data_IF_740310586079
#
_entry.id   IF_740310586079
#
_cell.length_a   1.000
_cell.length_b   1.000
_cell.length_c   1.000
_cell.angle_alpha   90.00
_cell.angle_beta   90.00
_cell.angle_gamma   90.00
#
_symmetry.space_group_name_H-M   'P 1'
#
loop_
_entity.id
_entity.type
_entity.pdbx_description
1 polymer ?
#
# COMPACT_ATOMS: atom_id res chain seq x y z
N UNK A 1 9.84 -14.31 9.79
CA UNK A 1 10.87 -14.56 9.25
C UNK A 1 9.92 -14.34 7.53
N UNK A 2 10.88 -13.25 6.56
CA UNK A 2 10.62 -13.23 5.45
C UNK A 2 10.59 -14.65 4.17
N UNK A 3 9.62 -14.49 4.07
CA UNK A 3 9.58 -15.62 2.85
C UNK A 3 9.98 -15.66 1.24
N UNK A 4 11.27 -15.71 1.35
CA UNK A 4 11.91 -15.88 0.29
C UNK A 4 12.13 -16.90 -0.70
N UNK A 5 12.46 -16.49 -2.23
CA UNK A 5 12.49 -17.98 -3.03
C UNK A 5 14.13 -18.87 -2.47
N UNK A 6 13.26 -19.61 -2.55
CA UNK A 6 14.56 -20.90 -2.61
C UNK A 6 15.71 -21.14 -4.23
N UNK A 7 16.32 -21.58 -3.81
CA UNK A 7 17.00 -22.29 -5.19
C UNK A 7 16.56 -22.59 -6.04
N UNK A 8 15.67 -23.58 -5.62
CA UNK A 8 15.10 -24.72 -6.20
C UNK A 8 13.98 -23.93 -7.02
N UNK A 9 12.96 -23.02 -6.62
CA UNK A 9 12.54 -21.62 -6.92
C UNK A 9 12.91 -20.89 -8.33
N UNK A 10 13.97 -20.31 -7.52
CA UNK A 10 15.04 -19.46 -8.64
C UNK A 10 15.22 -19.94 -10.14
N UNK A 11 15.92 -21.22 -9.51
CA UNK A 11 16.36 -22.28 -11.00
C UNK A 11 14.80 -22.89 -11.71
N UNK A 12 13.66 -22.88 -10.81
CA UNK A 12 12.43 -23.04 -11.88
C UNK A 12 12.29 -22.06 -12.78
N UNK A 13 12.27 -20.60 -12.12
CA UNK A 13 11.79 -19.41 -12.58
C UNK A 13 12.68 -19.02 -13.46
N UNK A 14 13.90 -19.26 -13.80
CA UNK A 14 15.04 -18.83 -14.90
C UNK A 14 14.94 -20.09 -15.49
N UNK A 15 14.47 -21.28 -15.52
CA UNK A 15 14.59 -22.09 -16.97
C UNK A 15 12.87 -21.92 -17.90
N UNK A 16 11.94 -21.81 -16.85
CA UNK A 16 10.73 -21.34 -17.67
C UNK A 16 10.98 -19.63 -18.36
N UNK A 17 12.10 -19.25 -17.94
CA UNK A 17 11.91 -17.74 -18.37
C UNK A 17 12.64 -18.00 -19.67
N UNK A 18 13.63 -18.80 -19.82
CA UNK A 18 14.13 -19.66 -20.93
C UNK A 18 13.86 -20.09 -21.96
N UNK A 19 13.05 -21.10 -21.67
CA UNK A 19 12.04 -22.32 -22.29
C UNK A 19 11.03 -21.29 -22.97
N UNK A 20 10.47 -20.02 -21.95
CA UNK A 20 8.94 -19.54 -23.12
C UNK A 20 9.46 -17.79 -23.22
N UNK A 21 10.41 -17.54 -23.38
CA UNK A 21 10.95 -16.08 -22.84
C UNK A 21 9.97 -15.88 -24.15
N UNK A 22 9.88 -16.23 -25.64
CA UNK A 22 8.42 -15.47 -26.31
C UNK A 22 7.33 -14.79 -25.96
N UNK A 23 6.54 -16.02 -24.75
CA UNK A 23 5.69 -15.53 -24.66
C UNK A 23 5.75 -14.50 -22.99
N UNK A 24 6.58 -14.14 -22.42
CA UNK A 24 6.98 -13.47 -21.73
C UNK A 24 7.24 -11.60 -22.13
N UNK A 25 8.07 -11.87 -23.06
CA UNK A 25 8.54 -10.93 -23.19
C UNK A 25 7.53 -9.23 -23.78
N UNK A 26 8.03 -8.38 -23.20
CA UNK A 26 7.61 -7.37 -23.47
C UNK A 26 6.19 -7.22 -23.50
N UNK A 27 5.69 -8.47 -22.46
CA UNK A 27 3.85 -8.78 -22.28
C UNK A 27 3.79 -8.82 -21.04
N UNK A 28 2.42 -8.57 -20.35
CA UNK A 28 2.23 -8.96 -19.16
C UNK A 28 0.86 -9.65 -19.46
N UNK A 29 1.14 -10.94 -18.58
CA UNK A 29 0.38 -11.94 -18.58
C UNK A 29 -0.44 -11.87 -17.52
N UNK A 30 -1.56 -12.48 -17.74
CA UNK A 30 -2.55 -11.80 -16.70
C UNK A 30 -3.08 -13.45 -16.37
N UNK A 31 -2.59 -14.54 -15.35
CA UNK A 31 -3.29 -15.92 -15.31
C UNK A 31 -4.20 -15.70 -14.07
N UNK A 32 -5.15 -16.80 -13.74
CA UNK A 32 -6.01 -16.49 -12.56
C UNK A 32 -5.59 -17.41 -12.09
N UNK A 33 -4.84 -18.51 -12.57
CA UNK A 33 -4.27 -19.72 -11.20
C UNK A 33 -2.65 -19.42 -11.21
N UNK A 34 -1.53 -18.25 -11.07
CA UNK A 34 -0.84 -17.20 -11.29
C UNK A 34 -0.35 -18.39 -9.45
N UNK A 35 0.93 -18.91 -9.39
CA UNK A 35 1.72 -19.49 -8.09
C UNK A 35 2.17 -18.03 -8.15
N UNK A 36 3.58 -18.48 -6.80
CA UNK A 36 4.06 -17.19 -6.71
C UNK A 36 5.21 -17.09 -7.06
N UNK A 37 5.81 -18.71 -7.93
CA UNK A 37 7.21 -17.83 -9.08
C UNK A 37 6.45 -18.18 -10.86
N UNK A 38 5.06 -17.59 -10.35
CA UNK A 38 4.91 -17.34 -11.86
C UNK A 38 5.18 -15.86 -12.74
N UNK A 39 6.00 -16.43 -13.46
CA UNK A 39 6.38 -15.44 -14.82
C UNK A 39 5.23 -13.83 -15.00
N UNK A 40 4.87 -13.09 -14.86
CA UNK A 40 4.31 -12.52 -15.34
C UNK A 40 4.70 -11.02 -16.07
N UNK A 41 5.99 -11.26 -16.32
CA UNK A 41 6.63 -9.95 -17.77
C UNK A 41 7.60 -10.64 -17.62
N UNK A 42 8.84 -10.00 -19.05
CA UNK A 42 10.29 -10.19 -18.85
C UNK A 42 10.46 -8.38 -19.50
N UNK A 43 11.63 -7.71 -18.84
CA UNK A 43 11.60 -6.43 -19.66
C UNK A 43 12.14 -6.68 -21.01
N UNK A 44 12.22 -5.69 -21.65
CA UNK A 44 12.85 -5.72 -22.81
C UNK A 44 14.13 -5.83 -23.46
N UNK A 45 14.74 -5.22 -22.31
CA UNK A 45 15.95 -4.57 -22.74
C UNK A 45 17.30 -5.38 -22.24
N UNK A 46 16.86 -5.77 -20.75
CA UNK A 46 17.66 -6.20 -19.87
C UNK A 46 17.46 -7.72 -19.27
N UNK A 47 15.70 -8.21 -20.09
CA UNK A 47 15.53 -9.30 -19.83
C UNK A 47 15.23 -9.65 -18.04
N UNK A 48 14.76 -8.27 -17.36
CA UNK A 48 14.69 -8.60 -15.72
C UNK A 48 12.76 -9.48 -15.50
N UNK A 49 13.06 -10.35 -14.55
CA UNK A 49 12.22 -11.52 -14.75
C UNK A 49 11.23 -11.13 -13.47
N UNK A 50 9.76 -10.59 -13.76
CA UNK A 50 8.61 -10.17 -12.77
C UNK A 50 8.23 -11.36 -12.92
N UNK A 51 8.19 -11.78 -11.51
CA UNK A 51 7.02 -12.73 -10.60
C UNK A 51 5.67 -12.24 -10.08
N UNK A 52 5.10 -13.06 -10.11
CA UNK A 52 4.09 -12.61 -9.16
C UNK A 52 4.40 -12.44 -7.80
N UNK A 53 4.90 -13.50 -7.12
CA UNK A 53 5.66 -13.44 -6.10
C UNK A 53 4.68 -13.91 -4.65
N UNK A 54 5.21 -12.96 -3.60
CA UNK A 54 3.90 -13.23 -2.15
C UNK A 54 4.59 -11.66 -1.20
N UNK A 55 3.95 -11.94 -0.05
CA UNK A 55 4.01 -10.71 0.90
C UNK A 55 5.60 -10.25 0.80
N UNK A 56 6.58 -10.84 0.78
CA UNK A 56 8.00 -10.58 0.79
C UNK A 56 9.02 -10.86 -0.36
N UNK A 57 8.37 -11.19 -1.56
CA UNK A 57 9.33 -10.89 -2.76
C UNK A 57 8.31 -11.05 -3.87
N UNK A 58 8.61 -10.42 -5.09
CA UNK A 58 8.31 -10.34 -6.49
C UNK A 58 7.23 -9.09 -6.34
N UNK A 59 5.89 -9.49 -7.73
CA UNK A 59 5.33 -8.21 -7.98
C UNK A 59 3.92 -7.77 -6.53
N UNK A 60 4.06 -9.00 -6.03
CA UNK A 60 2.63 -8.54 -5.17
C UNK A 60 3.47 -7.74 -3.90
N UNK A 61 4.36 -7.95 -3.48
CA UNK A 61 5.36 -7.74 -1.80
C UNK A 61 5.26 -6.11 -2.75
N UNK A 62 6.28 -5.65 -4.24
CA UNK A 62 6.26 -4.55 -4.99
C UNK A 62 4.51 -3.68 -4.88
N UNK A 63 3.81 -4.08 -5.04
CA UNK A 63 2.54 -3.42 -5.56
C UNK A 63 1.98 -3.80 -3.79
N UNK A 64 2.02 -4.19 -3.30
CA UNK A 64 1.20 -4.02 -1.85
C UNK A 64 2.08 -3.36 -1.03
N UNK A 65 3.48 -2.84 -0.85
CA UNK A 65 4.01 -2.34 -0.14
C UNK A 65 3.99 -0.60 -0.62
N UNK A 66 4.66 -0.77 -2.09
CA UNK A 66 5.07 0.48 -2.94
C UNK A 66 3.93 1.23 -3.67
N UNK A 67 2.94 0.26 -4.08
CA UNK A 67 1.49 1.42 -4.98
C UNK A 67 0.81 2.16 -4.11
N UNK A 68 0.89 3.58 -4.74
CA UNK A 68 -0.22 4.58 -4.32
C UNK A 68 -1.11 4.12 -3.31
N UNK A 69 -1.81 3.49 -4.21
CA UNK A 69 -3.02 2.75 -4.24
C UNK A 69 -3.07 1.50 -2.71
N UNK A 70 -1.68 1.16 -2.38
CA UNK A 70 -2.04 0.00 -0.75
C UNK A 70 -1.82 1.21 0.10
N UNK A 71 -2.95 0.58 1.04
CA UNK A 71 -3.47 1.34 1.93
C UNK A 71 -3.18 0.37 3.27
N UNK A 72 -2.04 -0.83 2.89
CA UNK A 72 -1.77 -1.37 3.92
C UNK A 72 -1.08 -0.96 5.25
N UNK A 73 -1.07 -1.54 6.60
CA UNK A 73 -0.63 -0.67 7.66
C UNK A 73 0.70 -1.85 8.07
N UNK A 74 1.52 -1.10 7.60
CA UNK A 74 3.32 -1.74 8.64
C UNK A 74 3.47 -1.33 9.86
N UNK A 75 3.70 -2.32 10.91
CA UNK A 75 3.97 -1.73 12.11
C UNK A 75 5.41 -2.60 12.56
N UNK A 76 6.53 -1.74 12.90
CA UNK A 76 8.02 -1.99 13.02
C UNK A 76 7.92 -1.71 14.64
N UNK A 77 9.20 -2.17 15.12
CA UNK A 77 9.70 -2.17 16.43
C UNK A 77 9.78 -0.49 16.87
N UNK A 78 9.71 -0.34 17.50
CA UNK A 78 10.57 1.63 18.57
C UNK A 78 10.54 1.63 20.08
N UNK A 79 11.64 2.14 20.14
CA UNK A 79 11.94 2.35 21.66
C UNK A 79 10.99 2.65 22.10
N UNK A 80 10.13 3.61 22.21
CA UNK A 80 9.20 4.39 22.70
C UNK A 80 7.84 3.64 22.85
N UNK A 81 7.04 3.40 21.99
CA UNK A 81 5.73 2.79 21.61
C UNK A 81 5.57 0.99 21.57
N UNK A 82 6.88 0.54 21.98
CA UNK A 82 7.25 -1.22 21.73
C UNK A 82 6.76 -1.12 19.77
N UNK A 83 5.67 -0.83 19.22
CA UNK A 83 5.68 -0.86 17.92
C UNK A 83 5.32 0.82 17.19
N UNK A 84 5.46 1.15 16.40
CA UNK A 84 5.37 2.47 15.53
C UNK A 84 4.61 2.24 14.29
N UNK A 85 3.94 2.99 13.32
CA UNK A 85 3.72 2.54 11.71
C UNK A 85 4.84 3.04 11.15
N UNK A 86 5.56 1.78 9.84
CA UNK A 86 6.04 2.22 9.17
C UNK A 86 5.12 3.03 7.67
N UNK A 87 5.53 3.41 6.99
CA UNK A 87 5.82 4.55 5.81
C UNK A 87 6.79 4.01 4.91
N UNK A 88 6.02 2.77 4.15
CA UNK A 88 7.26 2.51 2.70
C UNK A 88 6.60 3.88 1.87
N UNK A 89 7.95 4.10 0.68
CA UNK A 89 8.25 4.94 0.11
C UNK A 89 7.19 4.55 -0.69
N UNK A 90 6.01 4.85 -1.71
CA UNK A 90 5.38 5.04 -2.78
C UNK A 90 5.33 5.93 -4.12
N UNK A 91 5.16 4.36 -4.85
CA UNK A 91 4.97 5.35 -6.57
C UNK A 91 4.44 6.52 -6.96
N UNK A 92 4.50 7.34 -7.82
CA UNK A 92 3.74 8.53 -8.65
C UNK A 92 2.12 7.99 -8.93
N UNK A 93 1.55 8.51 -8.06
CA UNK A 93 -0.20 8.07 -8.38
C UNK A 93 -0.52 7.74 -10.21
N UNK A 94 0.29 8.16 -10.80
CA UNK A 94 0.21 8.26 -12.41
C UNK A 94 0.27 7.57 -12.75
N UNK A 95 1.39 6.31 -12.10
CA UNK A 95 1.99 5.03 -12.96
C UNK A 95 0.88 4.35 -12.80
N UNK A 96 1.22 3.00 -13.71
CA UNK A 96 0.67 2.06 -13.92
C UNK A 96 1.70 0.45 -13.55
N UNK A 97 0.92 0.28 -12.33
CA UNK A 97 1.55 -1.52 -11.75
C UNK A 97 2.12 -2.08 -13.13
N UNK A 98 2.85 -2.77 -12.80
CA UNK A 98 3.77 -3.57 -14.24
C UNK A 98 4.50 -2.85 -14.75
N UNK A 99 3.61 -2.43 -15.56
CA UNK A 99 4.26 -1.64 -16.84
C UNK A 99 4.92 -0.49 -16.54
N UNK A 100 4.77 0.56 -15.73
CA UNK A 100 6.03 1.55 -15.66
C UNK A 100 6.92 1.12 -14.40
N UNK A 101 6.73 -0.03 -13.37
CA UNK A 101 7.85 -0.63 -12.71
C UNK A 101 8.76 -1.40 -13.27
N UNK A 102 7.87 -2.04 -14.79
CA UNK A 102 9.40 -2.54 -15.45
C UNK A 102 10.46 -1.75 -16.08
N UNK A 103 9.84 -0.59 -17.17
CA UNK A 103 10.22 0.44 -17.77
C UNK A 103 11.54 0.90 -16.14
N UNK A 104 11.29 1.34 -15.01
CA UNK A 104 12.03 2.18 -14.37
C UNK A 104 12.95 0.95 -14.24
N UNK A 105 13.05 -0.04 -13.71
CA UNK A 105 13.66 -1.51 -13.22
C UNK A 105 14.71 -1.31 -14.20
N UNK A 106 14.22 -1.85 -15.55
CA UNK A 106 15.03 -1.80 -17.05
C UNK A 106 15.57 -1.07 -17.49
N UNK A 107 15.50 0.59 -16.75
CA UNK A 107 16.78 1.74 -17.17
C UNK A 107 17.77 1.40 -16.22
N UNK A 108 17.51 1.36 -14.74
CA UNK A 108 18.53 1.37 -13.24
C UNK A 108 19.11 -0.17 -13.37
N UNK A 109 18.57 -0.82 -14.40
CA UNK A 109 19.46 -2.16 -14.17
C UNK A 109 20.89 -2.13 -15.01
N UNK A 110 22.07 -1.79 -14.40
CA UNK A 110 23.25 -1.62 -15.29
C UNK A 110 24.24 -1.42 -14.17
N UNK A 111 25.73 -2.27 -14.67
CA UNK A 111 26.81 -2.38 -13.53
C UNK A 111 27.07 -0.97 -13.30
N UNK A 112 27.37 0.50 -13.81
CA UNK A 112 27.28 1.87 -13.11
C UNK A 112 26.32 1.95 -11.62
N UNK A 113 25.03 1.41 -12.11
CA UNK A 113 24.12 1.45 -10.85
C UNK A 113 24.31 0.26 -9.76
N UNK A 114 25.27 -0.45 -10.03
CA UNK A 114 24.78 -1.79 -9.02
C UNK A 114 25.92 -1.31 -8.10
N UNK A 115 25.15 -1.54 -6.76
CA UNK A 115 25.57 -1.06 -5.35
C UNK A 115 25.87 -1.85 -4.33
N UNK A 116 27.07 -1.98 -4.59
CA UNK A 116 28.26 -2.94 -3.58
C UNK A 116 27.84 -2.74 -2.24
N UNK A 117 28.24 -1.30 -2.22
CA UNK A 117 28.33 -1.17 -0.60
C UNK A 117 27.37 -0.83 0.10
N UNK A 118 26.49 -0.76 -0.22
CA UNK A 118 24.54 -0.39 0.80
C UNK A 118 23.61 -1.42 0.46
N UNK A 119 24.28 -2.60 0.41
CA UNK A 119 23.38 -3.63 0.83
C UNK A 119 23.55 -4.21 1.44
N UNK A 120 22.53 -4.50 1.97
CA UNK A 120 22.20 -4.86 4.05
C UNK A 120 22.48 -6.68 3.89
N UNK A 121 21.95 -7.19 2.51
CA UNK A 121 22.23 -8.89 2.43
C UNK A 121 22.96 -9.00 1.38
N UNK A 122 24.17 -8.37 0.99
CA UNK A 122 25.33 -9.14 -0.06
C UNK A 122 25.16 -10.42 -0.54
N UNK A 123 24.89 -11.37 0.12
CA UNK A 123 24.76 -12.49 -0.08
C UNK A 123 23.58 -13.42 -0.94
N UNK A 124 22.58 -12.44 -1.00
CA UNK A 124 21.24 -12.82 -1.08
C UNK A 124 20.95 -12.20 -2.45
N UNK A 125 21.69 -10.75 -2.77
CA UNK A 125 20.67 -9.93 -3.35
C UNK A 125 21.61 -9.21 -4.19
N UNK A 126 21.29 -8.52 -5.57
CA UNK A 126 22.08 -7.38 -6.08
C UNK A 126 21.08 -6.45 -5.69
N UNK A 127 21.76 -5.48 -5.34
CA UNK A 127 21.15 -3.78 -5.63
C UNK A 127 21.49 -3.04 -6.55
N UNK A 128 21.00 -1.97 -6.78
CA UNK A 128 21.14 -1.40 -8.08
C UNK A 128 20.33 0.30 -7.60
N UNK A 129 20.88 1.15 -7.86
CA UNK A 129 20.42 2.45 -7.07
C UNK A 129 21.00 3.33 -8.82
N UNK A 130 19.62 3.76 -9.56
CA UNK A 130 19.27 4.83 -10.60
C UNK A 130 18.67 5.77 -10.46
N UNK A 131 18.54 6.66 -11.40
CA UNK A 131 17.58 7.45 -11.72
C UNK A 131 16.47 7.34 -12.96
N UNK A 132 15.25 7.41 -12.54
CA UNK A 132 14.13 7.77 -13.60
C UNK A 132 13.15 8.71 -13.67
N UNK A 133 13.03 9.33 -14.76
CA UNK A 133 12.22 10.68 -15.22
C UNK A 133 10.98 10.09 -15.74
N UNK A 134 9.78 9.91 -14.88
CA UNK A 134 8.58 10.00 -15.47
C UNK A 134 7.78 11.43 -15.61
N UNK A 135 8.32 12.35 -14.58
CA UNK A 135 7.96 13.87 -14.54
C UNK A 135 8.83 14.74 -14.38
N UNK A 136 9.32 14.03 -13.11
CA UNK A 136 10.55 14.81 -12.51
C UNK A 136 11.94 13.61 -12.41
N UNK A 137 12.58 13.71 -12.17
CA UNK A 137 13.98 12.99 -12.19
C UNK A 137 13.76 12.63 -10.53
N UNK A 138 13.51 10.90 -10.18
CA UNK A 138 13.52 10.56 -8.82
C UNK A 138 14.05 9.67 -8.96
N UNK A 139 14.78 8.99 -8.00
CA UNK A 139 15.58 8.33 -7.24
C UNK A 139 15.58 6.95 -6.99
N UNK A 140 15.35 6.33 -7.68
CA UNK A 140 14.80 4.19 -6.91
C UNK A 140 15.75 3.70 -6.62
N UNK A 141 15.82 2.59 -5.77
CA UNK A 141 16.27 1.00 -5.97
C UNK A 141 15.73 -0.07 -6.11
N UNK A 142 16.69 -0.61 -6.94
CA UNK A 142 16.17 -2.29 -7.50
C UNK A 142 16.73 -3.28 -7.00
N UNK A 143 15.94 -4.26 -6.32
CA UNK A 143 16.68 -5.50 -6.07
C UNK A 143 16.56 -6.66 -6.60
N UNK A 144 17.22 -7.60 -7.25
CA UNK A 144 16.92 -8.66 -7.91
C UNK A 144 17.86 -9.82 -6.71
N UNK A 145 17.72 -11.07 -6.86
CA UNK A 145 18.32 -12.27 -6.61
C UNK A 145 19.83 -11.92 -7.13
N UNK A 146 20.40 -12.37 -6.18
CA UNK A 146 22.22 -12.23 -6.63
C UNK A 146 22.20 -13.29 -7.64
N UNK A 147 22.72 -12.90 -9.16
CA UNK A 147 23.57 -13.29 -9.62
C UNK A 147 22.02 -13.89 -10.74
N UNK A 148 21.03 -13.25 -10.53
CA UNK A 148 19.89 -13.44 -11.21
C UNK A 148 19.30 -12.60 -12.07
N UNK A 149 18.31 -12.55 -13.09
CA UNK A 149 17.65 -11.79 -13.61
C UNK A 149 16.22 -11.12 -12.58
N UNK A 150 15.88 -12.35 -11.63
CA UNK A 150 14.90 -11.92 -10.90
C UNK A 150 14.57 -10.76 -10.15
N UNK A 151 13.71 -10.29 -10.36
CA UNK A 151 13.09 -8.93 -9.61
C UNK A 151 12.64 -9.60 -7.96
N UNK A 152 13.41 -9.14 -6.96
CA UNK A 152 13.13 -9.39 -5.56
C UNK A 152 12.15 -8.11 -5.50
N UNK A 153 12.61 -6.73 -5.11
CA UNK A 153 11.66 -5.54 -4.99
C UNK A 153 12.47 -4.53 -5.59
N UNK A 154 11.02 -3.17 -5.89
CA UNK A 154 11.83 -2.16 -6.58
C UNK A 154 10.95 -0.91 -5.40
N UNK A 155 11.89 0.46 -5.48
CA UNK A 155 11.09 0.57 -4.66
C UNK A 155 11.21 2.33 -5.00
N UNK A 156 11.42 3.28 -5.21
CA UNK A 156 11.56 4.70 -4.99
C UNK A 156 12.84 5.37 -3.62
N UNK A 157 13.26 5.96 -3.09
CA UNK A 157 14.40 6.14 -2.16
C UNK A 157 13.82 7.22 -1.54
N UNK A 158 12.80 8.37 -1.72
CA UNK A 158 12.38 9.63 -1.24
C UNK A 158 10.48 9.24 -1.31
N UNK A 159 9.94 9.61 0.01
CA UNK A 159 8.78 9.50 0.24
C UNK A 159 7.68 10.23 0.02
N UNK A 160 8.34 11.35 -1.41
CA UNK A 160 7.20 12.22 -2.24
C UNK A 160 6.03 12.03 -1.93
N UNK A 161 5.45 11.04 -2.68
CA UNK A 161 4.03 10.60 -2.93
C UNK A 161 3.60 10.14 -1.76
N UNK A 162 4.03 9.85 -0.61
CA UNK A 162 3.29 9.31 0.58
C UNK A 162 2.42 10.59 1.20
N UNK A 163 1.34 10.60 1.91
CA UNK A 163 0.57 11.41 2.56
C UNK A 163 1.58 11.50 3.69
N UNK A 164 1.24 12.63 4.66
CA UNK A 164 1.65 12.93 6.03
C UNK A 164 1.20 11.98 7.07
N UNK A 165 1.86 11.06 7.96
CA UNK A 165 1.28 10.63 8.93
C UNK A 165 0.83 11.56 10.21
N UNK A 166 -0.14 11.64 10.62
CA UNK A 166 -0.46 12.36 11.95
C UNK A 166 -0.98 11.50 13.06
N UNK A 167 -1.83 10.30 12.83
CA UNK A 167 -2.33 9.60 13.59
C UNK A 167 -1.30 8.35 14.22
N UNK A 168 -1.30 7.71 15.67
CA UNK A 168 -0.51 6.88 15.76
C UNK A 168 -1.40 5.56 15.22
N UNK A 169 -2.62 5.45 15.00
CA UNK A 169 -3.31 4.29 14.32
C UNK A 169 -3.48 4.54 12.57
N UNK A 170 -3.18 3.40 12.29
CA UNK A 170 -2.88 3.17 10.20
C UNK A 170 -4.43 3.16 9.96
N UNK A 171 -4.59 4.07 9.03
CA UNK A 171 -6.23 4.91 8.43
C UNK A 171 -6.32 3.13 7.79
N UNK A 172 -7.39 2.37 7.64
CA UNK A 172 -7.78 1.06 7.03
C UNK A 172 -8.73 1.60 5.71
N UNK A 173 -9.48 0.72 5.06
CA UNK A 173 -9.74 1.01 4.48
C UNK A 173 -11.75 1.17 4.35
N UNK A 174 -11.71 2.50 3.66
CA UNK A 174 -12.79 3.40 3.83
C UNK A 174 -14.33 2.35 3.41
N UNK A 175 -15.19 2.41 3.65
CA UNK A 175 -16.46 1.66 3.39
C UNK A 175 -17.66 2.50 3.39
N UNK A 176 -18.47 2.25 2.61
CA UNK A 176 -20.11 2.76 2.23
C UNK A 176 -21.18 1.79 2.63
N UNK A 177 -21.75 1.87 3.60
CA UNK A 177 -22.58 1.25 3.75
C UNK A 177 -24.44 1.83 4.28
N UNK A 178 -25.32 1.32 3.68
CA UNK A 178 -26.75 1.63 4.01
C UNK A 178 -27.97 0.45 4.60
N UNK A 179 -27.84 1.08 5.99
CA UNK A 179 -28.84 0.28 6.72
C UNK A 179 -30.71 0.47 5.87
N UNK A 180 -30.82 -0.90 5.68
CA UNK A 180 -32.21 -1.35 4.92
C UNK A 180 -33.59 -1.31 6.10
N UNK A 181 -34.64 -0.72 5.92
CA UNK A 181 -34.97 0.07 5.18
C UNK A 181 -34.01 1.38 5.72
N UNK A 182 -34.31 2.30 4.32
CA UNK A 182 -32.91 3.61 4.50
C UNK A 182 -33.31 4.83 5.24
N UNK A 183 -32.89 4.52 6.57
CA UNK A 183 -32.60 5.17 7.69
C UNK A 183 -31.78 6.10 7.78
N UNK A 184 -30.54 5.42 7.26
CA UNK A 184 -29.36 6.19 7.25
C UNK A 184 -28.42 5.19 6.41
N UNK A 185 -27.43 6.19 6.06
CA UNK A 185 -26.09 5.74 5.12
C UNK A 185 -25.01 6.37 5.63
N UNK A 186 -24.67 5.29 5.72
CA UNK A 186 -22.91 5.86 6.55
C UNK A 186 -21.26 6.04 5.76
N UNK A 187 -21.16 6.26 5.66
CA UNK A 187 -19.13 6.65 5.10
C UNK A 187 -18.26 6.29 6.31
N UNK A 188 -17.44 5.18 6.60
CA UNK A 188 -16.92 5.08 7.74
C UNK A 188 -15.71 5.07 6.86
N UNK A 189 -14.82 5.48 7.97
CA UNK A 189 -12.77 5.43 7.63
C UNK A 189 -12.98 5.04 8.90
N UNK A 190 -12.20 3.63 8.97
CA UNK A 190 -11.38 3.05 10.11
C UNK A 190 -10.03 3.46 10.28
N UNK A 191 -9.40 3.70 11.93
CA UNK A 191 -7.94 3.78 12.19
C UNK A 191 -7.81 2.35 13.37
N UNK A 192 -6.59 1.58 12.35
CA UNK A 192 -6.75 0.09 13.01
C UNK A 192 -5.22 0.30 13.97
N UNK A 193 -5.24 -0.60 14.86
CA UNK A 193 -4.42 -0.73 15.80
C UNK A 193 -3.03 -1.30 15.07
N UNK A 194 -2.28 -2.03 15.68
CA UNK A 194 -1.05 -2.95 15.25
C UNK A 194 -1.87 -4.33 15.48
N UNK A 195 -2.64 -4.93 15.73
CA UNK A 195 -3.53 -6.17 15.03
C UNK A 195 -4.62 -6.13 14.36
N UNK A 196 -4.60 -5.36 13.68
CA UNK A 196 -5.13 -4.72 12.43
C UNK A 196 -7.06 -4.59 12.57
N UNK A 197 -7.24 -4.41 13.88
CA UNK A 197 -8.55 -3.88 14.75
C UNK A 197 -8.62 -2.84 15.00
N UNK A 198 -10.24 -2.37 14.37
CA UNK A 198 -10.74 -0.81 14.36
C UNK A 198 -10.57 -0.52 16.03
N UNK A 199 -9.80 0.33 16.12
CA UNK A 199 -9.42 0.90 17.76
C UNK A 199 -10.21 2.45 17.11
N UNK A 200 -10.08 3.51 16.54
CA UNK A 200 -11.29 4.28 16.29
C UNK A 200 -11.59 4.51 14.62
N UNK A 201 -12.76 5.04 14.89
CA UNK A 201 -13.30 5.40 13.19
C UNK A 201 -14.03 7.16 13.50
N UNK A 202 -13.54 7.77 11.90
CA UNK A 202 -14.37 8.72 11.49
C UNK A 202 -15.59 8.21 10.71
N UNK A 203 -17.09 8.18 11.07
CA UNK A 203 -18.52 8.39 10.80
C UNK A 203 -18.96 9.18 10.25
N UNK A 204 -19.40 9.58 8.99
CA UNK A 204 -19.93 10.54 8.50
C UNK A 204 -21.22 9.97 7.97
N UNK A 205 -22.39 9.77 8.58
CA UNK A 205 -23.61 9.46 8.97
C UNK A 205 -24.98 10.62 8.20
N UNK A 206 -25.25 10.01 7.08
CA UNK A 206 -26.68 10.91 6.28
C UNK A 206 -28.07 10.08 7.28
N UNK A 207 -28.65 10.68 7.55
CA UNK A 207 -29.97 10.37 8.10
C UNK A 207 -30.73 11.03 7.29
N UNK A 208 -31.77 10.38 6.75
CA UNK A 208 -32.56 10.89 5.41
C UNK A 208 -33.79 11.42 6.08
N UNK A 209 -34.34 10.97 7.04
CA UNK A 209 -35.74 11.47 7.44
C UNK A 209 -35.49 12.82 8.10
N UNK A 210 -34.94 13.35 8.74
CA UNK A 210 -33.88 14.31 9.52
C UNK A 210 -33.44 15.30 8.56
N UNK A 211 -32.86 15.05 7.43
CA UNK A 211 -32.13 15.71 6.84
C UNK A 211 -30.53 16.54 6.90
N UNK A 212 -30.19 15.74 7.99
CA UNK A 212 -28.61 15.58 8.31
C UNK A 212 -28.05 14.76 8.08
N UNK A 213 -26.82 15.38 7.85
CA UNK A 213 -25.87 14.74 7.91
C UNK A 213 -24.72 15.42 9.21
N UNK A 214 -24.59 13.95 9.94
CA UNK A 214 -23.60 14.06 11.40
C UNK A 214 -22.38 13.33 11.12
N UNK A 215 -21.14 14.12 11.52
CA UNK A 215 -19.61 13.56 11.97
C UNK A 215 -19.29 13.21 12.99
N UNK A 216 -18.73 11.90 13.39
CA UNK A 216 -18.69 11.32 14.38
C UNK A 216 -17.10 10.70 14.57
N UNK A 217 -16.61 11.11 15.66
CA UNK A 217 -15.06 10.15 15.83
C UNK A 217 -15.64 9.15 16.79
N UNK A 218 -15.74 7.97 16.34
CA UNK A 218 -15.80 6.38 17.39
C UNK A 218 -14.53 5.89 18.03
N UNK A 219 -14.42 5.61 19.32
CA UNK A 219 -13.83 4.74 20.19
C UNK A 219 -14.52 3.24 20.19
N UNK A 220 -13.76 2.21 20.03
CA UNK A 220 -13.90 0.67 19.66
C UNK A 220 -13.35 0.19 20.96
N UNK A 221 -14.03 -1.01 21.21
CA UNK A 221 -13.20 -1.93 22.09
C UNK A 221 -12.51 -2.81 21.30
N UNK A 222 -12.44 -4.05 21.85
CA UNK A 222 -11.36 -5.07 21.16
C UNK A 222 -12.05 -6.04 20.47
N UNK A 223 -13.63 -5.78 20.32
CA UNK A 223 -14.35 -6.22 19.39
C UNK A 223 -15.03 -5.47 18.22
N UNK A 224 -14.29 -4.35 18.30
CA UNK A 224 -14.53 -3.32 17.11
C UNK A 224 -15.81 -2.93 17.13
N UNK A 225 -16.30 -2.97 18.74
CA UNK A 225 -17.82 -2.31 18.61
C UNK A 225 -17.86 -0.92 19.19
N UNK A 226 -18.26 0.15 19.06
CA UNK A 226 -18.20 1.63 19.16
C UNK A 226 -18.72 1.06 20.88
N UNK A 227 -17.16 2.03 21.74
CA UNK A 227 -17.86 2.57 22.94
C UNK A 227 -17.95 3.65 23.30
N UNK A 228 -17.34 4.50 22.71
CA UNK A 228 -17.57 5.85 22.87
C UNK A 228 -17.74 6.65 21.57
N UNK A 229 -18.80 7.82 21.48
CA UNK A 229 -19.05 8.76 20.27
C UNK A 229 -19.32 9.92 20.59
N UNK A 230 -18.10 10.77 19.54
CA UNK A 230 -17.60 12.13 19.76
C UNK A 230 -18.47 12.72 18.21
N UNK A 231 -19.38 13.66 18.32
CA UNK A 231 -20.31 14.41 17.31
C UNK A 231 -18.90 15.96 17.54
N UNK A 232 -18.60 15.72 15.86
CA UNK A 232 -17.70 16.76 15.50
C UNK A 232 -18.72 17.98 14.98
N UNK A 233 -19.55 17.30 14.06
CA UNK A 233 -19.77 18.79 13.30
C UNK A 233 -21.32 17.84 12.79
N UNK A 234 -22.26 18.48 12.03
CA UNK A 234 -23.80 18.62 11.80
C UNK A 234 -24.13 19.50 10.02
N UNK A 235 -24.83 18.49 9.23
CA UNK A 235 -24.50 19.74 7.87
C UNK A 235 -26.00 19.46 7.54
N UNK A 236 -27.38 20.73 7.05
CA UNK A 236 -28.26 20.16 6.16
C UNK A 236 -28.41 19.62 5.03
N UNK A 237 -29.18 19.14 4.37
CA UNK A 237 -28.96 18.68 2.97
C UNK A 237 -30.41 18.80 2.27
N UNK A 238 -30.54 19.08 1.15
CA UNK A 238 -31.85 19.12 0.83
C UNK A 238 -32.49 18.03 0.01
N UNK A 239 -31.40 17.46 -0.51
CA UNK A 239 -31.81 16.08 -1.81
C UNK A 239 -31.23 15.02 -0.76
N UNK A 240 -32.15 14.00 -1.60
CA UNK A 240 -31.32 12.69 -0.98
C UNK A 240 -30.15 12.29 -1.78
N UNK A 241 -29.12 12.03 -1.25
CA UNK A 241 -27.92 11.85 -2.01
C UNK A 241 -26.91 10.90 -0.97
N UNK A 242 -27.16 9.52 -1.50
CA UNK A 242 -26.40 8.40 -1.18
C UNK A 242 -24.41 9.06 -0.69
N UNK A 243 -23.65 8.23 -0.21
CA UNK A 243 -22.44 8.04 0.00
C UNK A 243 -22.43 7.56 -1.56
N UNK A 244 -21.49 7.94 -2.43
CA UNK A 244 -21.12 7.31 -3.58
C UNK A 244 -19.53 6.78 -3.32
N UNK A 245 -18.86 6.14 -4.78
CA UNK A 245 -17.58 5.49 -4.66
C UNK A 245 -16.40 6.16 -4.78
N UNK A 246 -16.92 8.02 -5.07
CA UNK A 246 -16.35 8.70 -5.12
C UNK A 246 -15.65 9.62 -3.81
N UNK A 247 -16.86 9.46 -2.90
CA UNK A 247 -17.10 9.55 -1.51
C UNK A 247 -15.93 8.70 -0.95
N UNK A 248 -16.17 7.75 -1.05
CA UNK A 248 -14.81 7.17 -0.24
C UNK A 248 -13.68 6.43 -1.07
N UNK A 249 -13.70 6.85 -1.74
CA UNK A 249 -12.19 7.56 -2.82
C UNK A 249 -11.67 8.94 -2.29
N UNK A 250 -12.51 9.62 -2.31
CA UNK A 250 -12.00 11.17 -1.38
C UNK A 250 -11.49 10.98 -0.30
N UNK A 251 -11.88 10.66 0.75
CA UNK A 251 -11.83 9.49 2.16
C UNK A 251 -10.62 9.05 2.10
N UNK A 252 -10.45 7.88 1.47
CA UNK A 252 -9.33 7.65 1.24
C UNK A 252 -7.90 7.70 0.85
N UNK A 253 -8.38 8.83 -0.18
CA UNK A 253 -6.25 9.12 -0.56
C UNK A 253 -6.61 10.51 0.27
N UNK A 254 -7.56 11.23 0.76
CA UNK A 254 -7.68 12.61 1.24
C UNK A 254 -6.87 12.79 2.53
N UNK A 255 -6.67 14.09 3.00
CA UNK A 255 -6.03 14.64 3.93
C UNK A 255 -6.86 14.57 5.09
N UNK A 256 -6.91 14.04 5.75
CA UNK A 256 -7.44 13.72 6.98
C UNK A 256 -7.10 14.32 8.59
N UNK A 257 -6.19 15.18 8.79
CA UNK A 257 -4.84 15.56 9.55
C UNK A 257 -5.74 16.11 10.69
N UNK A 258 -7.05 16.77 10.68
CA UNK A 258 -7.86 17.65 11.27
C UNK A 258 -8.51 16.00 12.33
N UNK A 259 -9.16 15.51 11.88
CA UNK A 259 -9.43 14.25 12.22
C UNK A 259 -8.72 13.36 12.79
N UNK A 260 -7.66 13.36 12.48
CA UNK A 260 -6.38 12.57 13.05
C UNK A 260 -5.85 13.06 14.58
N UNK A 261 -6.02 14.92 14.17
CA UNK A 261 -5.56 14.91 15.43
C UNK A 261 -6.17 14.98 16.81
N UNK A 262 -7.81 14.80 16.63
CA UNK A 262 -8.61 14.85 17.44
C UNK A 262 -8.84 13.39 18.10
N UNK A 263 -8.58 11.94 17.12
CA UNK A 263 -8.43 11.22 17.51
C UNK A 263 -6.80 11.23 18.46
N UNK A 264 -6.06 11.74 18.61
CA UNK A 264 -4.72 11.95 19.22
C UNK A 264 -5.30 12.20 20.52
N UNK A 265 -5.79 13.34 20.39
CA UNK A 265 -6.44 14.12 21.38
C UNK A 265 -6.69 12.98 22.43
N UNK A 266 -8.25 11.87 22.07
CA UNK A 266 -9.27 11.48 22.28
C UNK A 266 -7.90 10.40 23.55
N UNK A 267 -7.28 9.81 22.67
CA UNK A 267 -6.44 8.65 23.07
C UNK A 267 -5.27 9.10 24.12
N UNK A 268 -5.23 10.13 24.58
CA UNK A 268 -4.21 10.52 25.33
C UNK A 268 -5.02 11.40 26.77
N UNK A 269 -6.37 11.22 26.22
CA UNK A 269 -6.92 11.74 27.32
C UNK A 269 -7.76 10.56 28.24
N UNK A 270 -7.28 9.46 27.58
CA UNK A 270 -8.23 7.92 27.80
C UNK A 270 -7.02 7.16 28.63
N UNK A 271 -5.94 7.86 28.75
CA UNK A 271 -5.18 6.73 29.30
C UNK A 271 -4.45 7.78 30.81
N UNK A 272 -4.99 8.80 31.00
CA UNK A 272 -4.77 9.41 32.24
C UNK A 272 -6.54 9.28 33.53
#
# INVERSE_FOLDING_TARGET
MENLFTKEELTIIENEAESNWEYYYDATVINGNATQISIKTISKNNKLIFVEGNLDTGFKHLNERHSFLSFKNYWIPNEIENLKLDNPSKFNPRMMPIIDYVKIADTIFCEENKNITKNNKPDVFDKYTGYYNYNQSEKYHLITYKNTKIVHTLFPDKKLHNSKRKCKFGKGISKISTKLPEGYNDLFVPYENNKGKTAYSILFRKYYLEKVERIFIQKHDNNENPIEQYLLAYRNFENYKKFEREDMNFMQIGDLTDFEKIINEIDENSKK
#
